data_IF_278681583472
#
_entry.id   IF_278681583472
#
_cell.length_a   1.000
_cell.length_b   1.000
_cell.length_c   1.000
_cell.angle_alpha   90.00
_cell.angle_beta   90.00
_cell.angle_gamma   90.00
#
_symmetry.space_group_name_H-M   'P 1'
#
loop_
_entity.id
_entity.type
_entity.pdbx_description
1 polymer ?
#
# COMPACT_ATOMS: atom_id res chain seq x y z
N UNK A 1 28.70 -12.75 6.67
CA UNK A 1 27.53 -12.50 7.10
C UNK A 1 27.01 -10.94 6.82
N UNK A 2 27.90 -10.24 6.58
CA UNK A 2 27.35 -8.98 6.29
C UNK A 2 26.95 -8.09 5.50
N UNK A 3 27.42 -8.60 4.27
CA UNK A 3 26.65 -8.48 2.87
C UNK A 3 25.27 -9.19 2.89
N UNK A 4 24.27 -9.94 3.33
CA UNK A 4 23.02 -10.35 3.50
C UNK A 4 22.45 -9.27 4.40
N UNK A 5 22.82 -8.81 5.17
CA UNK A 5 21.77 -7.47 5.99
C UNK A 5 21.27 -6.39 5.21
N UNK A 6 22.58 -6.05 4.31
CA UNK A 6 22.36 -4.80 3.62
C UNK A 6 21.79 -4.96 2.02
N UNK A 7 21.05 -6.26 1.97
CA UNK A 7 20.52 -6.93 0.83
C UNK A 7 18.67 -6.00 1.75
N UNK A 8 18.43 -6.68 2.62
CA UNK A 8 17.10 -6.99 3.21
C UNK A 8 16.97 -5.15 3.57
N UNK A 9 18.01 -4.28 3.29
CA UNK A 9 17.46 -2.86 3.92
C UNK A 9 16.94 -2.17 2.92
N UNK A 10 17.30 -2.67 1.56
CA UNK A 10 16.73 -1.67 0.74
C UNK A 10 14.97 -1.62 0.55
N UNK A 11 14.84 -3.26 0.62
CA UNK A 11 13.58 -3.48 0.18
C UNK A 11 12.18 -2.98 1.84
N UNK A 12 13.21 -2.94 2.75
CA UNK A 12 12.54 -2.82 4.03
C UNK A 12 12.41 -1.58 3.90
N UNK A 13 13.26 -0.51 3.85
CA UNK A 13 13.29 0.84 3.75
C UNK A 13 12.36 1.27 2.90
N UNK A 14 12.43 0.97 1.67
CA UNK A 14 11.13 1.55 0.35
C UNK A 14 9.82 1.05 1.32
N UNK A 15 9.49 -0.18 1.97
CA UNK A 15 8.32 -0.45 2.50
C UNK A 15 8.00 0.51 3.44
N UNK A 16 9.04 1.21 4.68
CA UNK A 16 8.71 1.86 5.60
C UNK A 16 7.93 3.20 4.81
N UNK A 17 8.72 3.79 3.99
CA UNK A 17 8.61 5.30 3.24
C UNK A 17 6.99 4.79 2.40
N UNK A 18 7.05 3.41 1.94
CA UNK A 18 5.53 3.22 1.43
C UNK A 18 4.52 3.80 2.27
N UNK A 19 4.44 2.80 3.32
CA UNK A 19 3.60 2.80 4.61
C UNK A 19 3.30 4.02 4.93
N UNK A 20 4.30 4.61 5.48
CA UNK A 20 4.29 6.02 5.90
C UNK A 20 3.35 7.00 5.01
N UNK A 21 3.88 7.02 3.46
CA UNK A 21 2.82 7.89 2.71
C UNK A 21 1.38 7.49 2.64
N UNK A 22 1.27 6.19 2.86
CA UNK A 22 -0.44 5.29 2.49
C UNK A 22 -0.69 5.60 3.92
N UNK A 23 -0.85 5.63 5.22
CA UNK A 23 -1.25 6.12 6.07
C UNK A 23 -1.45 7.41 5.98
N UNK A 24 -0.30 7.88 5.84
CA UNK A 24 -0.51 9.57 5.91
C UNK A 24 -1.51 10.01 4.71
N UNK A 25 -2.00 9.34 3.62
CA UNK A 25 -2.52 9.56 2.66
C UNK A 25 -3.95 9.26 3.21
N UNK A 26 -4.43 8.02 3.20
CA UNK A 26 -5.38 7.57 3.95
C UNK A 26 -6.17 8.57 5.16
N UNK A 27 -5.30 9.34 6.05
CA UNK A 27 -5.78 9.71 7.01
C UNK A 27 -6.28 11.02 6.44
N UNK A 28 -5.03 12.07 5.90
CA UNK A 28 -5.83 13.39 5.34
C UNK A 28 -7.07 13.37 4.59
N UNK A 29 -6.58 12.36 3.58
CA UNK A 29 -7.92 11.99 2.46
C UNK A 29 -9.71 11.81 3.60
N UNK A 30 -9.28 11.31 4.53
CA UNK A 30 -10.90 11.55 5.20
C UNK A 30 -10.54 12.75 6.23
N UNK A 31 -9.94 13.04 6.63
CA UNK A 31 -9.98 14.62 7.33
C UNK A 31 -10.41 16.07 6.07
N UNK A 32 -9.92 15.64 5.02
CA UNK A 32 -10.30 16.77 4.16
C UNK A 32 -11.61 16.27 3.49
N UNK A 33 -12.51 14.73 3.36
CA UNK A 33 -13.61 14.75 3.29
C UNK A 33 -14.34 15.28 4.12
N UNK A 34 -14.20 15.11 5.38
CA UNK A 34 -14.66 15.40 6.34
C UNK A 34 -15.04 17.04 6.44
N UNK A 35 -13.80 17.95 5.91
CA UNK A 35 -14.26 19.12 6.42
C UNK A 35 -14.59 19.92 5.11
N UNK A 36 -15.03 19.31 4.16
CA UNK A 36 -15.71 19.56 2.66
C UNK A 36 -17.16 18.88 3.13
N UNK A 37 -17.54 18.55 4.39
CA UNK A 37 -19.04 18.32 4.87
C UNK A 37 -19.62 16.82 4.15
N UNK A 38 -18.83 16.58 3.38
CA UNK A 38 -19.27 15.29 2.84
C UNK A 38 -20.02 14.51 3.92
N UNK A 39 -21.02 13.16 3.65
CA UNK A 39 -21.83 12.67 4.66
C UNK A 39 -20.82 11.26 4.59
N UNK A 40 -20.61 11.46 5.93
CA UNK A 40 -19.90 9.50 6.70
C UNK A 40 -20.06 8.58 5.92
N UNK A 41 -21.41 8.35 5.59
CA UNK A 41 -21.94 7.17 4.27
C UNK A 41 -21.31 7.21 3.31
N UNK A 42 -20.86 8.21 2.69
CA UNK A 42 -19.12 7.93 1.60
C UNK A 42 -18.13 7.87 1.98
N UNK A 43 -17.74 8.76 2.99
CA UNK A 43 -15.97 8.48 3.24
C UNK A 43 -16.60 6.32 3.57
N UNK A 44 -17.05 6.05 4.37
CA UNK A 44 -17.64 4.97 4.28
C UNK A 44 -17.14 3.92 3.39
N UNK A 45 -17.96 3.79 2.58
CA UNK A 45 -17.74 3.19 1.18
C UNK A 45 -16.74 3.89 0.37
N UNK A 46 -15.64 4.56 0.49
CA UNK A 46 -14.72 4.90 0.13
C UNK A 46 -13.74 4.41 -0.01
N UNK A 47 -13.87 4.52 1.62
CA UNK A 47 -12.81 3.59 2.35
C UNK A 47 -13.00 2.10 2.44
N UNK A 48 -14.03 1.51 2.55
CA UNK A 48 -14.61 0.06 1.83
C UNK A 48 -14.14 -0.07 0.64
N UNK A 49 -14.64 0.34 -0.42
CA UNK A 49 -14.00 0.14 -1.49
C UNK A 49 -12.11 0.32 -1.60
N UNK A 50 -11.54 1.16 -0.74
CA UNK A 50 -10.12 1.39 -0.67
C UNK A 50 -9.62 0.02 -0.24
N UNK A 51 -10.25 -0.66 1.01
CA UNK A 51 -9.94 -1.41 1.61
C UNK A 51 -9.98 -2.69 0.87
N UNK A 52 -11.16 -3.06 -0.05
CA UNK A 52 -11.66 -3.90 -0.43
C UNK A 52 -10.34 -4.34 -1.97
N UNK A 53 -10.32 -3.19 -2.58
CA UNK A 53 -9.31 -3.12 -3.68
C UNK A 53 -8.35 -3.74 -3.29
N UNK A 54 -7.46 -3.18 -2.07
CA UNK A 54 -6.24 -3.76 -1.50
C UNK A 54 -6.03 -5.21 -1.51
N UNK A 55 -7.80 -6.06 -0.95
CA UNK A 55 -7.44 -7.20 -0.79
C UNK A 55 -7.71 -8.09 -2.41
N UNK A 56 -8.39 -7.79 -3.06
CA UNK A 56 -8.28 -8.08 -4.34
C UNK A 56 -7.37 -8.29 -4.69
N UNK A 57 -6.35 -6.61 -4.80
CA UNK A 57 -5.32 -6.79 -5.04
C UNK A 57 -4.18 -7.83 -4.59
N UNK A 58 -4.15 -8.27 -3.23
CA UNK A 58 -3.37 -8.94 -2.50
C UNK A 58 -3.45 -10.23 -3.32
N UNK A 59 -4.38 -10.77 -3.82
CA UNK A 59 -4.81 -11.99 -4.52
C UNK A 59 -4.47 -12.19 -5.79
N UNK A 60 -4.00 -11.09 -6.46
CA UNK A 60 -3.30 -10.97 -7.64
C UNK A 60 -1.87 -10.95 -8.00
N UNK A 61 -1.47 -9.79 -6.94
CA UNK A 61 -0.19 -9.75 -6.77
C UNK A 61 1.24 -11.01 -6.19
N UNK A 62 -0.10 -11.77 -5.37
CA UNK A 62 1.11 -12.98 -5.62
C UNK A 62 1.11 -14.21 -6.30
N UNK A 63 0.14 -14.04 -7.40
CA UNK A 63 0.70 -14.64 -8.48
C UNK A 63 1.35 -14.16 -9.59
N UNK A 64 1.51 -13.09 -9.81
CA UNK A 64 2.35 -12.17 -10.21
C UNK A 64 3.70 -12.06 -9.64
N UNK A 65 3.84 -11.87 -8.68
CA UNK A 65 4.96 -12.08 -7.99
C UNK A 65 5.93 -13.78 -8.33
N UNK A 66 5.22 -14.43 -8.35
CA UNK A 66 5.97 -15.73 -8.44
C UNK A 66 5.67 -15.96 -10.11
N UNK A 67 5.31 -15.45 -11.03
CA UNK A 67 5.35 -15.78 -12.29
C UNK A 67 6.74 -15.01 -12.54
N UNK A 68 6.97 -13.49 -11.99
CA UNK A 68 7.97 -12.68 -12.93
C UNK A 68 9.11 -12.65 -11.89
N UNK A 69 9.16 -13.04 -10.50
CA UNK A 69 10.08 -13.30 -9.69
C UNK A 69 10.12 -12.31 -8.56
N UNK A 70 10.76 -12.13 -7.39
CA UNK A 70 10.38 -11.57 -6.16
C UNK A 70 11.10 -10.18 -6.45
N UNK A 71 12.61 -9.90 -6.82
CA UNK A 71 13.00 -8.68 -7.25
C UNK A 71 12.57 -7.93 -8.35
N UNK A 72 11.96 -8.43 -9.71
CA UNK A 72 11.30 -8.05 -10.72
C UNK A 72 10.52 -7.69 -10.20
N UNK A 73 9.20 -8.01 -9.83
CA UNK A 73 7.86 -7.63 -9.26
C UNK A 73 8.51 -6.26 -8.10
N UNK A 74 9.15 -6.33 -7.46
CA UNK A 74 9.50 -5.47 -6.46
C UNK A 74 9.72 -4.09 -6.66
N UNK A 75 10.35 -4.15 -8.01
CA UNK A 75 11.09 -2.73 -9.00
C UNK A 75 10.00 -2.21 -10.37
N UNK A 76 8.49 -3.45 -10.34
CA UNK A 76 7.75 -3.09 -11.12
C UNK A 76 6.15 -2.04 -10.09
N UNK A 77 6.39 -2.40 -9.13
CA UNK A 77 5.18 -1.94 -8.26
C UNK A 77 5.91 -0.54 -7.03
#
# INVERSE_FOLDING_TARGET
MQKKISQILAPLASLAILMLGNGLFTTLLTVRMQLEQISTWYIGIMQGAYYAGMVLGSFFCEKFIIRVGHIRAFAAF
#
